data_IF_126463366075
#
_entry.id   IF_126463366075
#
_cell.length_a   1.000
_cell.length_b   1.000
_cell.length_c   1.000
_cell.angle_alpha   90.00
_cell.angle_beta   90.00
_cell.angle_gamma   90.00
#
_symmetry.space_group_name_H-M   'P 1'
#
loop_
_entity.id
_entity.type
_entity.pdbx_description
1 polymer ?
#
# COMPACT_ATOMS: atom_id res chain seq x y z
N UNK A 1 16.94 -6.99 -3.89
CA UNK A 1 16.01 -7.42 -4.68
C UNK A 1 15.28 -6.35 -4.58
N UNK A 2 14.68 -5.61 -6.20
CA UNK A 2 14.01 -4.73 -6.39
C UNK A 2 12.89 -4.47 -5.90
N UNK A 3 11.84 -5.21 -5.57
CA UNK A 3 10.51 -4.53 -5.09
C UNK A 3 11.14 -4.91 -3.43
N UNK A 4 11.93 -4.84 -2.27
CA UNK A 4 12.39 -4.42 -1.10
C UNK A 4 12.20 -3.13 -1.35
N UNK A 5 12.73 -2.49 -2.28
CA UNK A 5 12.60 -0.77 -2.26
C UNK A 5 11.08 -0.55 -2.79
N UNK A 6 10.71 -1.01 -3.63
CA UNK A 6 9.06 -0.88 -3.57
C UNK A 6 8.47 -0.50 -2.29
N UNK A 7 8.67 -2.26 -1.55
CA UNK A 7 7.73 -2.61 -0.20
C UNK A 7 8.34 -0.94 0.69
N UNK A 8 9.09 -0.70 1.03
CA UNK A 8 9.97 0.30 1.69
C UNK A 8 9.46 2.06 1.42
N UNK A 9 9.04 2.27 0.25
CA UNK A 9 8.99 3.54 -0.42
C UNK A 9 7.03 3.16 0.10
N UNK A 10 6.60 2.08 -0.50
CA UNK A 10 4.86 1.44 0.19
C UNK A 10 4.73 1.75 1.55
N UNK A 11 5.52 1.46 2.48
CA UNK A 11 5.04 1.26 3.93
C UNK A 11 5.02 2.97 4.33
N UNK A 12 6.09 3.55 3.95
CA UNK A 12 6.21 5.07 3.75
C UNK A 12 5.11 5.92 3.82
N UNK A 13 4.78 5.36 2.64
CA UNK A 13 3.21 6.50 1.60
C UNK A 13 2.41 5.85 2.27
N UNK A 14 1.68 4.89 2.82
CA UNK A 14 0.96 4.55 3.86
C UNK A 14 0.98 5.02 5.17
N UNK A 15 1.70 5.82 5.21
CA UNK A 15 1.85 6.66 6.90
C UNK A 15 2.94 6.06 7.81
N UNK A 16 3.42 5.21 7.08
CA UNK A 16 5.00 4.68 8.14
C UNK A 16 4.57 3.46 8.58
N UNK A 17 5.33 2.57 9.49
CA UNK A 17 5.07 1.18 10.40
C UNK A 17 3.89 1.54 11.23
N UNK A 18 3.91 2.51 12.00
CA UNK A 18 3.41 2.86 13.22
C UNK A 18 1.73 2.86 12.50
N UNK A 19 1.65 3.17 11.47
CA UNK A 19 0.27 3.18 10.71
C UNK A 19 -0.56 1.89 10.67
N UNK A 20 0.19 0.86 10.50
CA UNK A 20 -0.08 -0.11 9.81
C UNK A 20 0.01 -1.11 11.08
N UNK A 21 -1.60 -1.48 10.93
CA UNK A 21 -2.09 -3.05 12.04
C UNK A 21 -1.44 -4.26 11.61
N UNK A 22 -2.06 -4.55 10.11
CA UNK A 22 -1.19 -5.43 9.17
C UNK A 22 -2.06 -5.79 8.20
N UNK A 23 -1.20 -6.40 7.20
CA UNK A 23 -0.78 -6.26 5.84
C UNK A 23 -1.28 -8.03 5.51
N UNK A 24 -1.83 -8.06 4.29
CA UNK A 24 -1.95 -9.48 4.17
C UNK A 24 -1.62 -9.29 2.25
N UNK A 25 -1.10 -10.31 1.88
CA UNK A 25 -0.49 -10.28 0.41
C UNK A 25 -1.29 -11.75 0.03
N UNK A 26 -1.87 -10.96 -1.33
CA UNK A 26 -2.09 -11.95 -2.54
C UNK A 26 -1.69 -11.92 -3.65
N UNK A 27 -2.03 -12.76 -4.58
CA UNK A 27 -1.05 -13.06 -5.69
C UNK A 27 -0.91 -11.37 -6.12
N UNK A 28 -1.92 -10.17 -6.53
CA UNK A 28 -1.52 -8.99 -7.12
C UNK A 28 -1.73 -8.13 -6.31
N UNK A 29 -2.42 -8.15 -5.29
CA UNK A 29 -2.86 -6.89 -4.53
C UNK A 29 -1.95 -7.32 -3.13
N UNK A 30 -2.03 -6.24 -2.26
CA UNK A 30 -1.34 -6.48 -0.72
C UNK A 30 -2.48 -5.40 -0.09
N UNK A 31 -3.26 -5.59 0.72
CA UNK A 31 -4.14 -5.33 1.59
C UNK A 31 -3.61 -5.08 2.76
N UNK A 32 -4.02 -3.07 3.13
CA UNK A 32 -3.25 -2.82 4.70
C UNK A 32 -4.43 -2.90 5.63
N UNK A 33 -4.22 -2.63 6.60
CA UNK A 33 -5.26 -2.50 7.56
C UNK A 33 -4.34 -1.09 8.24
N UNK A 34 -4.97 0.05 7.90
CA UNK A 34 -4.50 1.18 8.92
C UNK A 34 -4.87 1.37 9.76
N UNK A 35 -4.27 2.32 10.68
CA UNK A 35 -4.73 3.15 11.67
C UNK A 35 -5.76 4.21 11.49
N UNK A 36 -5.10 4.75 10.16
CA UNK A 36 -5.49 6.48 9.74
C UNK A 36 -5.17 6.15 8.52
N UNK A 37 -6.62 6.05 7.69
CA UNK A 37 -6.43 6.16 6.14
C UNK A 37 -5.84 7.55 5.71
N UNK A 38 -6.07 8.69 6.19
CA UNK A 38 -5.96 9.79 5.83
C UNK A 38 -4.19 10.00 5.90
N UNK A 39 -3.29 9.11 6.30
CA UNK A 39 -2.08 9.51 6.49
C UNK A 39 -1.78 8.99 4.93
N UNK A 40 -2.34 8.50 4.68
CA UNK A 40 -1.76 7.07 3.70
C UNK A 40 -1.77 8.13 1.91
N UNK A 41 -0.85 8.12 1.22
CA UNK A 41 -0.34 9.37 0.53
C UNK A 41 -0.75 8.54 -1.09
N UNK A 42 -2.09 8.43 -1.11
CA UNK A 42 -2.85 7.67 -1.96
C UNK A 42 -2.26 7.92 -3.89
N UNK A 43 -2.36 9.42 -3.71
CA UNK A 43 -2.13 10.17 -4.77
C UNK A 43 -0.53 9.66 -5.99
N UNK A 44 0.52 9.77 -4.27
CA UNK A 44 1.82 9.14 -4.74
C UNK A 44 1.79 7.70 -5.09
N UNK A 45 1.00 7.03 -4.17
CA UNK A 45 1.15 5.83 -4.30
C UNK A 45 0.45 5.42 -5.86
N UNK A 46 0.00 5.82 -6.40
CA UNK A 46 -0.62 5.25 -7.82
C UNK A 46 -0.03 5.76 -8.86
N UNK A 47 1.47 7.08 -8.78
CA UNK A 47 2.05 7.33 -9.49
C UNK A 47 3.41 6.16 -9.40
N UNK A 48 3.10 5.23 -8.63
CA UNK A 48 4.30 4.20 -8.37
C UNK A 48 4.69 3.01 -9.91
N UNK A 49 5.32 2.94 -10.49
CA UNK A 49 5.63 1.99 -11.92
C UNK A 49 4.80 1.03 -11.13
N UNK A 50 5.19 0.04 -10.44
CA UNK A 50 4.53 -1.00 -10.02
C UNK A 50 2.91 -1.36 -9.56
N UNK A 51 2.39 0.25 -9.26
CA UNK A 51 1.11 0.13 -8.78
C UNK A 51 -0.02 0.37 -10.07
N UNK A 52 -0.73 -0.42 -9.89
CA UNK A 52 -1.39 -0.75 -11.22
C UNK A 52 -3.09 0.52 -10.65
N UNK A 53 -3.25 -0.08 -8.98
CA UNK A 53 -4.53 1.03 -8.66
C UNK A 53 -4.71 0.98 -6.97
N UNK A 54 -5.26 1.78 -6.51
CA UNK A 54 -5.39 1.98 -5.17
C UNK A 54 -6.79 1.55 -4.82
N UNK A 55 -7.13 0.97 -4.15
CA UNK A 55 -8.77 0.83 -3.90
C UNK A 55 -8.97 0.62 -2.21
N UNK A 56 -9.40 1.74 -1.63
CA UNK A 56 -9.72 2.26 -0.30
C UNK A 56 -11.41 2.04 0.21
N UNK A 57 -11.30 0.94 1.04
CA UNK A 57 -12.72 0.59 0.98
C UNK A 57 -12.92 0.00 2.55
N UNK A 58 -14.02 -0.58 2.87
CA UNK A 58 -14.10 0.02 4.73
C UNK A 58 -13.49 -1.67 5.14
N UNK A 59 -13.01 -2.19 4.17
CA UNK A 59 -12.52 -3.90 4.44
C UNK A 59 -11.04 -3.53 4.70
N UNK A 60 -10.36 -2.45 3.92
CA UNK A 60 -8.69 -2.76 4.04
C UNK A 60 -8.57 -1.41 2.65
N UNK A 61 -7.48 -1.36 2.92
CA UNK A 61 -6.50 -0.34 1.93
C UNK A 61 -5.93 -1.40 0.78
N UNK A 62 -6.10 -1.15 -0.12
CA UNK A 62 -5.82 -2.46 -0.95
C UNK A 62 -4.73 -1.73 -2.40
N UNK A 63 -3.71 -1.91 -2.44
CA UNK A 63 -2.44 -1.49 -3.69
C UNK A 63 -2.69 -2.96 -4.21
N UNK A 64 -2.90 -2.68 -5.49
CA UNK A 64 -2.64 -3.48 -6.72
C UNK A 64 -1.77 -3.30 -7.36
N UNK A 65 -1.02 -4.58 -7.58
CA UNK A 65 0.37 -3.94 -8.49
C UNK A 65 0.51 -5.46 -9.22
N UNK A 66 1.15 -4.68 -9.97
CA UNK A 66 2.00 -5.41 -11.84
C UNK A 66 2.87 -6.86 -11.44
N UNK A 67 2.42 -7.30 -12.44
CA UNK A 67 3.12 -8.76 -11.89
C UNK A 67 4.42 -9.05 -13.10
#
# INVERSE_FOLDING_TARGET
MKYETFLKELIVLVGGPENIDSVAHCVTRLRFQLKDRSKAQTAEIQEMKQVIDVIDNNVAYQVVVGT
#
